data_IF_856235203590
#
_entry.id   IF_856235203590
#
_cell.length_a   1.000
_cell.length_b   1.000
_cell.length_c   1.000
_cell.angle_alpha   90.00
_cell.angle_beta   90.00
_cell.angle_gamma   90.00
#
_symmetry.space_group_name_H-M   'P 1'
#
loop_
_entity.id
_entity.type
_entity.pdbx_description
1 polymer ?
#
# COMPACT_ATOMS: atom_id res chain seq x y z
N UNK A 1 17.88 12.83 -17.18
CA UNK A 1 16.44 12.48 -17.73
C UNK A 1 16.55 13.02 -19.64
N UNK A 2 16.43 13.56 -20.30
CA UNK A 2 16.79 13.75 -21.59
C UNK A 2 17.49 12.56 -22.46
N UNK A 3 18.95 12.25 -22.33
CA UNK A 3 19.51 11.23 -22.50
C UNK A 3 18.68 10.33 -22.27
N UNK A 4 18.50 9.71 -21.57
CA UNK A 4 17.95 8.67 -21.07
C UNK A 4 16.49 8.47 -21.94
N UNK A 5 15.82 9.03 -22.28
CA UNK A 5 14.56 9.12 -23.01
C UNK A 5 15.03 8.89 -24.52
N UNK A 6 15.98 10.06 -25.13
CA UNK A 6 16.51 9.80 -26.31
C UNK A 6 17.11 8.39 -26.74
N UNK A 7 17.77 7.79 -25.57
CA UNK A 7 18.43 6.20 -26.11
C UNK A 7 17.34 5.48 -25.49
N UNK A 8 16.45 5.33 -24.93
CA UNK A 8 15.09 4.77 -25.00
C UNK A 8 13.99 5.11 -26.22
N UNK A 9 14.25 6.24 -27.08
CA UNK A 9 13.73 5.85 -28.67
C UNK A 9 14.22 5.31 -29.52
N UNK A 10 15.77 5.61 -29.40
CA UNK A 10 17.08 5.59 -30.60
C UNK A 10 16.79 3.18 -30.08
N UNK A 11 16.32 3.14 -29.29
CA UNK A 11 16.68 1.72 -28.82
C UNK A 11 15.19 0.64 -29.27
N UNK A 12 13.94 1.51 -30.14
CA UNK A 12 13.03 1.28 -30.26
C UNK A 12 12.83 0.67 -32.12
N UNK A 13 13.74 1.96 -32.22
CA UNK A 13 13.96 1.60 -33.98
C UNK A 13 14.16 0.18 -34.46
N UNK A 14 13.13 0.06 -34.75
CA UNK A 14 13.57 -1.13 -36.30
C UNK A 14 14.20 -1.49 -37.62
N UNK A 15 14.06 -0.34 -37.58
CA UNK A 15 14.52 0.09 -39.39
C UNK A 15 15.16 1.33 -39.52
N UNK A 16 16.36 1.52 -40.30
CA UNK A 16 17.33 3.02 -40.41
C UNK A 16 18.73 2.26 -40.63
N UNK A 17 19.39 3.63 -41.70
CA UNK A 17 21.19 3.13 -41.40
C UNK A 17 21.53 4.05 -40.62
N UNK A 18 22.38 3.09 -40.58
CA UNK A 18 23.60 4.42 -39.63
C UNK A 18 25.23 3.67 -40.22
N UNK A 19 26.20 5.09 -39.87
CA UNK A 19 27.25 4.82 -40.46
C UNK A 19 28.09 5.53 -39.11
N UNK A 20 29.50 4.25 -39.22
CA UNK A 20 30.28 5.05 -37.82
C UNK A 20 31.10 5.56 -38.42
N UNK A 21 31.44 6.98 -38.08
CA UNK A 21 32.74 7.69 -38.65
C UNK A 21 33.81 8.05 -37.30
N UNK A 22 34.91 7.79 -37.56
CA UNK A 22 35.88 8.35 -36.43
C UNK A 22 36.21 10.05 -36.89
N UNK A 23 35.94 10.89 -36.17
CA UNK A 23 35.61 12.10 -36.23
C UNK A 23 36.47 12.77 -34.79
N UNK A 24 36.49 13.81 -34.61
CA UNK A 24 37.25 14.22 -33.40
C UNK A 24 35.87 15.50 -33.05
N UNK A 25 35.74 14.99 -32.02
CA UNK A 25 34.45 15.58 -31.42
C UNK A 25 35.13 17.14 -30.22
N UNK A 26 34.34 18.31 -31.05
CA UNK A 26 34.61 19.57 -30.15
C UNK A 26 34.14 19.19 -28.45
N UNK A 27 34.85 19.36 -27.74
CA UNK A 27 34.88 19.26 -26.09
C UNK A 27 34.47 20.47 -25.57
N UNK A 28 34.93 21.56 -26.37
CA UNK A 28 34.86 22.82 -25.20
C UNK A 28 33.52 23.41 -25.22
N UNK A 29 32.24 22.90 -25.86
CA UNK A 29 31.04 23.08 -25.93
C UNK A 29 30.18 21.79 -25.35
N UNK A 30 30.44 20.83 -24.64
CA UNK A 30 29.96 19.40 -24.25
C UNK A 30 29.91 19.57 -23.10
N UNK A 31 28.89 19.15 -22.07
CA UNK A 31 28.70 19.51 -20.72
C UNK A 31 29.47 17.67 -20.61
N UNK A 32 30.37 17.48 -19.60
CA UNK A 32 30.99 17.09 -19.04
C UNK A 32 30.00 15.90 -18.67
N UNK A 33 29.71 14.96 -19.59
CA UNK A 33 28.47 13.59 -18.53
C UNK A 33 29.53 12.60 -18.56
N UNK A 34 30.07 11.31 -17.71
CA UNK A 34 30.66 10.38 -17.73
C UNK A 34 28.96 9.47 -17.32
N UNK A 35 28.30 8.95 -17.93
CA UNK A 35 27.19 7.95 -18.03
C UNK A 35 28.08 6.64 -18.13
N UNK A 36 27.93 5.70 -17.29
CA UNK A 36 28.13 4.35 -17.47
C UNK A 36 27.26 3.97 -19.16
N UNK A 37 28.11 3.18 -20.12
CA UNK A 37 26.52 2.77 -21.28
C UNK A 37 26.17 1.98 -20.97
N UNK A 38 26.68 0.77 -19.87
CA UNK A 38 26.38 -0.62 -20.01
C UNK A 38 25.61 -0.18 -18.80
N UNK A 39 25.32 0.73 -17.90
CA UNK A 39 23.69 1.15 -17.30
C UNK A 39 22.94 1.59 -17.44
N UNK A 40 23.12 2.43 -18.54
CA UNK A 40 21.93 3.18 -19.82
C UNK A 40 21.27 1.91 -20.50
N UNK A 41 22.24 1.20 -21.64
CA UNK A 41 21.70 0.13 -21.75
C UNK A 41 20.67 -1.23 -21.00
N UNK A 42 21.16 -1.60 -19.88
CA UNK A 42 20.32 -2.36 -19.30
C UNK A 42 19.48 -1.54 -18.25
N UNK A 43 19.02 -0.30 -18.20
CA UNK A 43 17.81 0.29 -17.90
C UNK A 43 16.75 0.54 -18.95
N UNK A 44 17.48 0.74 -20.12
CA UNK A 44 16.55 0.50 -21.30
C UNK A 44 15.97 -0.37 -21.64
N UNK A 45 16.54 -1.71 -21.63
CA UNK A 45 16.56 -2.84 -21.87
C UNK A 45 15.46 -3.53 -20.79
N UNK A 46 15.38 -2.88 -19.92
CA UNK A 46 14.15 -2.74 -18.67
C UNK A 46 13.11 -2.13 -19.15
N UNK A 47 12.41 -1.16 -19.21
CA UNK A 47 11.92 -0.23 -19.67
C UNK A 47 11.07 -0.76 -20.95
N UNK A 48 12.04 -1.51 -21.65
CA UNK A 48 11.35 -2.27 -22.97
C UNK A 48 10.60 -3.49 -22.94
N UNK A 49 10.82 -4.20 -21.97
CA UNK A 49 10.53 -5.49 -21.38
C UNK A 49 8.96 -4.96 -20.35
N UNK A 50 9.53 -4.18 -19.70
CA UNK A 50 8.19 -3.64 -18.93
C UNK A 50 6.71 -3.03 -19.37
N UNK A 51 7.54 -2.20 -20.33
CA UNK A 51 6.43 -1.02 -20.82
C UNK A 51 5.22 -1.84 -21.19
N UNK A 52 4.93 -2.91 -21.74
CA UNK A 52 3.81 -3.84 -22.03
C UNK A 52 3.02 -3.99 -21.75
N UNK A 53 3.72 -3.99 -20.08
CA UNK A 53 2.71 -4.80 -18.84
C UNK A 53 2.13 -3.49 -18.44
N UNK A 54 3.16 -2.37 -17.92
CA UNK A 54 2.60 -1.01 -17.77
C UNK A 54 1.75 -0.50 -18.57
N UNK A 55 1.88 -0.10 -19.84
CA UNK A 55 0.95 0.16 -20.83
C UNK A 55 -0.98 -0.21 -21.01
N UNK A 56 -0.89 -1.66 -20.26
CA UNK A 56 -2.16 -2.36 -20.37
C UNK A 56 -3.11 -1.61 -19.03
N UNK A 57 -1.97 -1.08 -18.02
CA UNK A 57 -2.39 -0.55 -16.66
C UNK A 57 -2.90 0.72 -16.90
N UNK A 58 -2.08 1.24 -17.58
CA UNK A 58 -2.44 2.94 -17.48
C UNK A 58 -3.38 3.20 -17.92
N UNK A 59 -4.55 4.61 -16.61
CA UNK A 59 -5.15 4.64 -17.18
C UNK A 59 -5.32 5.67 -18.40
N UNK A 60 -6.81 6.05 -18.78
CA UNK A 60 -6.94 7.10 -19.30
C UNK A 60 -5.83 8.68 -19.14
N UNK A 61 -5.50 8.87 -19.77
CA UNK A 61 -4.73 10.21 -19.63
C UNK A 61 -5.03 11.31 -18.80
N UNK A 62 -6.62 11.48 -19.89
CA UNK A 62 -7.46 12.70 -19.38
C UNK A 62 -7.85 12.50 -17.37
N UNK A 63 -7.72 11.14 -17.34
CA UNK A 63 -8.55 10.76 -15.82
C UNK A 63 -7.72 11.14 -14.78
N UNK A 64 -8.73 11.94 -13.88
CA UNK A 64 -7.48 12.46 -12.96
C UNK A 64 -7.31 11.32 -11.30
N UNK A 65 -5.98 11.26 -10.97
CA UNK A 65 -5.95 10.23 -9.52
C UNK A 65 -6.47 11.74 -8.10
N UNK A 66 -6.89 10.36 -7.82
CA UNK A 66 -7.43 10.50 -6.54
C UNK A 66 -6.85 10.14 -5.23
N UNK A 67 -6.25 10.55 -4.26
CA UNK A 67 -6.03 10.02 -3.08
C UNK A 67 -7.25 9.18 -2.08
N UNK A 68 -6.86 8.06 -2.23
CA UNK A 68 -8.00 7.02 -1.19
C UNK A 68 -7.36 6.95 0.12
N UNK A 69 -5.85 6.89 0.43
CA UNK A 69 -5.31 6.34 2.13
C UNK A 69 -3.84 7.09 2.15
N UNK A 70 -4.07 7.81 3.12
CA UNK A 70 -3.08 8.12 3.58
C UNK A 70 -1.67 7.70 3.52
N UNK A 71 -0.31 8.14 2.76
CA UNK A 71 0.53 7.77 2.44
C UNK A 71 1.51 7.50 4.15
N UNK A 72 1.62 6.16 4.84
CA UNK A 72 1.88 5.97 6.02
C UNK A 72 3.46 5.04 5.60
N UNK A 73 4.51 5.25 6.66
CA UNK A 73 6.08 4.18 6.57
C UNK A 73 5.23 2.94 6.36
N UNK A 74 4.43 2.14 7.28
CA UNK A 74 3.99 1.04 6.86
C UNK A 74 3.63 0.54 5.83
N UNK A 75 3.05 1.34 4.88
CA UNK A 75 2.43 1.23 3.38
C UNK A 75 3.36 1.18 2.51
N UNK A 76 4.37 2.17 2.91
CA UNK A 76 5.86 2.69 1.96
C UNK A 76 6.27 1.08 2.37
N UNK A 77 6.91 0.99 3.36
CA UNK A 77 7.61 -0.57 3.34
C UNK A 77 6.85 -1.66 2.70
N UNK A 78 5.48 -1.81 3.07
CA UNK A 78 4.96 -3.13 2.62
C UNK A 78 4.95 -3.13 0.93
N UNK A 79 4.50 -2.02 0.31
CA UNK A 79 4.41 -1.53 -1.24
C UNK A 79 5.62 -1.77 -2.03
N UNK A 80 6.66 -1.07 -1.21
CA UNK A 80 8.37 -0.96 -1.40
C UNK A 80 7.94 -0.05 -2.70
N UNK A 81 7.31 1.33 -2.43
CA UNK A 81 7.16 2.33 -2.52
C UNK A 81 8.56 3.16 -2.50
N UNK A 82 9.27 3.51 -3.71
CA UNK A 82 10.10 4.45 -4.02
C UNK A 82 10.16 5.64 -3.86
N UNK A 83 10.86 6.54 -3.70
CA UNK A 83 10.89 8.26 -3.77
C UNK A 83 10.46 8.97 -5.22
N UNK A 84 10.89 8.15 -6.10
CA UNK A 84 9.77 8.23 -7.34
C UNK A 84 7.79 8.16 -6.97
N UNK A 85 7.66 7.39 -6.23
CA UNK A 85 6.21 7.08 -6.06
C UNK A 85 5.91 8.05 -5.24
N UNK A 86 6.60 8.20 -4.03
CA UNK A 86 6.05 9.30 -3.01
C UNK A 86 6.21 10.70 -3.55
N UNK A 87 7.04 10.65 -4.66
CA UNK A 87 6.94 12.47 -5.05
C UNK A 87 6.01 12.19 -6.12
N UNK A 88 4.97 11.48 -6.91
CA UNK A 88 4.19 11.52 -7.66
C UNK A 88 2.96 11.20 -6.79
N UNK A 89 3.06 10.53 -5.58
CA UNK A 89 1.56 10.50 -4.55
C UNK A 89 1.85 12.16 -4.11
N UNK A 90 2.89 12.85 -4.20
CA UNK A 90 2.74 14.32 -3.55
C UNK A 90 2.02 14.92 -4.77
N UNK A 91 2.44 15.05 -5.94
CA UNK A 91 1.51 15.45 -6.52
C UNK A 91 0.55 15.48 -7.26
N UNK A 92 -0.68 14.29 -6.58
CA UNK A 92 -1.72 14.34 -6.92
C UNK A 92 -2.83 15.46 -6.09
N UNK A 93 -3.36 16.21 -6.71
CA UNK A 93 -4.33 17.08 -5.80
C UNK A 93 -5.77 16.82 -6.43
N UNK A 94 -6.12 16.08 -6.93
CA UNK A 94 -7.35 15.72 -7.19
C UNK A 94 -8.36 16.60 -8.49
N UNK A 95 -7.07 17.62 -9.13
CA UNK A 95 -7.51 18.20 -10.17
C UNK A 95 -6.62 17.90 -11.02
N UNK A 96 -5.15 17.13 -11.56
CA UNK A 96 -4.86 17.28 -12.19
C UNK A 96 -4.66 16.00 -12.69
N UNK A 97 -4.74 15.69 -14.33
CA UNK A 97 -4.54 14.53 -14.89
C UNK A 97 -3.63 13.76 -14.82
N UNK A 98 -3.99 12.44 -15.03
CA UNK A 98 -2.35 11.80 -15.68
C UNK A 98 -1.30 12.13 -16.18
N UNK A 99 -1.90 13.10 -17.71
CA UNK A 99 -0.65 13.77 -18.49
C UNK A 99 -0.10 14.75 -17.56
N UNK A 100 -0.85 15.93 -16.86
CA UNK A 100 -0.26 16.74 -16.29
C UNK A 100 0.50 16.68 -15.02
N UNK A 101 -0.19 15.02 -14.48
CA UNK A 101 0.90 14.73 -13.43
C UNK A 101 2.75 14.21 -13.65
N UNK A 102 2.77 13.79 -15.26
CA UNK A 102 3.63 13.20 -15.67
C UNK A 102 4.56 14.35 -16.52
N UNK A 103 3.87 15.30 -16.60
CA UNK A 103 4.32 16.75 -16.81
C UNK A 103 5.02 17.18 -16.28
N UNK A 104 5.00 17.39 -14.83
CA UNK A 104 4.96 18.04 -13.83
C UNK A 104 5.88 17.40 -12.75
N UNK A 105 5.80 16.11 -12.95
CA UNK A 105 7.17 15.42 -11.97
C UNK A 105 8.50 15.57 -12.82
N UNK A 106 8.92 15.86 -13.70
CA UNK A 106 10.26 15.84 -14.29
C UNK A 106 10.83 14.41 -14.44
N UNK A 107 10.04 13.53 -14.19
CA UNK A 107 10.52 11.87 -14.21
C UNK A 107 10.66 11.83 -15.61
N UNK A 108 11.14 10.42 -15.95
CA UNK A 108 11.09 10.14 -17.25
C UNK A 108 9.30 9.64 -17.38
N UNK A 109 8.86 9.86 -18.69
CA UNK A 109 7.39 9.26 -18.92
C UNK A 109 7.19 7.81 -18.35
N UNK A 110 8.10 6.74 -18.21
CA UNK A 110 8.08 5.42 -17.66
C UNK A 110 7.87 5.48 -16.85
N UNK A 111 9.11 6.19 -15.69
CA UNK A 111 8.75 6.07 -13.94
C UNK A 111 7.54 6.45 -13.88
N UNK A 112 7.53 7.67 -14.04
CA UNK A 112 5.97 8.58 -13.84
C UNK A 112 4.99 7.57 -13.86
N UNK A 113 4.92 7.02 -14.90
CA UNK A 113 3.48 6.36 -15.40
C UNK A 113 3.57 4.82 -14.48
N UNK A 114 4.57 3.97 -14.29
CA UNK A 114 4.95 2.85 -13.47
C UNK A 114 4.66 3.16 -12.02
N UNK A 115 4.94 4.72 -11.74
CA UNK A 115 4.64 4.80 -10.33
C UNK A 115 3.48 4.99 -9.79
N UNK A 116 2.65 5.34 -11.15
CA UNK A 116 1.09 5.79 -11.17
C UNK A 116 0.51 4.60 -11.39
N UNK A 117 0.33 3.42 -12.08
CA UNK A 117 0.29 2.19 -11.74
C UNK A 117 0.61 1.16 -10.75
N UNK A 118 1.93 1.99 -9.75
CA UNK A 118 2.12 0.88 -8.48
C UNK A 118 1.11 1.66 -7.33
N UNK A 119 1.26 2.93 -7.45
CA UNK A 119 -0.02 3.65 -6.62
C UNK A 119 -1.58 3.27 -6.96
N UNK A 120 -1.78 2.79 -7.98
CA UNK A 120 -3.40 2.01 -8.27
C UNK A 120 -3.08 0.66 -8.01
N UNK A 121 -2.19 -0.28 -8.05
CA UNK A 121 -2.21 -1.61 -7.94
C UNK A 121 -2.11 -1.41 -6.24
N UNK A 122 -1.77 -0.75 -5.39
CA UNK A 122 -1.48 -0.67 -3.51
C UNK A 122 -2.38 -0.17 -3.32
N UNK A 123 -3.38 0.62 -4.30
CA UNK A 123 -4.75 0.98 -3.73
C UNK A 123 -4.94 1.91 -3.08
N UNK A 124 -3.73 3.10 -3.11
CA UNK A 124 -3.51 4.35 -2.58
C UNK A 124 -4.42 5.21 -2.99
N UNK A 125 -4.11 5.37 -4.49
CA UNK A 125 -4.96 6.33 -6.06
C UNK A 125 -6.00 5.28 -6.04
N UNK A 126 -6.42 5.82 -6.71
CA UNK A 126 -8.46 5.78 -7.49
C UNK A 126 -7.84 6.71 -8.76
N UNK A 127 -8.69 7.05 -10.01
CA UNK A 127 -8.90 7.18 -11.18
C UNK A 127 -9.88 7.58 -11.55
N UNK A 128 -10.52 8.48 -11.87
CA UNK A 128 -11.96 9.39 -12.07
C UNK A 128 -12.11 10.00 -13.23
N UNK A 129 -12.86 10.06 -14.52
CA UNK A 129 -13.16 11.17 -15.35
C UNK A 129 -13.11 12.27 -15.06
N UNK A 130 -12.46 13.31 -16.02
CA UNK A 130 -12.54 14.67 -15.17
C UNK A 130 -13.76 15.25 -15.43
N UNK A 131 -14.07 15.93 -14.08
CA UNK A 131 -15.46 16.40 -13.76
C UNK A 131 -16.51 16.02 -13.41
N UNK A 132 -16.11 14.85 -12.60
CA UNK A 132 -17.45 13.81 -12.28
C UNK A 132 -17.50 13.68 -10.96
N UNK A 133 -17.33 15.17 -9.51
CA UNK A 133 -17.03 15.42 -8.22
C UNK A 133 -18.24 14.35 -7.72
N UNK A 134 -19.31 14.03 -7.67
CA UNK A 134 -20.23 13.88 -6.92
C UNK A 134 -20.12 12.35 -7.17
N UNK A 135 -19.87 11.53 -8.06
CA UNK A 135 -19.50 9.66 -8.28
C UNK A 135 -18.36 9.74 -7.81
N UNK A 136 -17.37 10.96 -7.72
CA UNK A 136 -16.44 10.42 -6.66
C UNK A 136 -16.48 10.65 -5.31
N UNK A 137 -17.32 11.44 -5.00
CA UNK A 137 -17.26 11.68 -3.64
C UNK A 137 -17.86 10.53 -3.00
N UNK A 138 -18.88 9.89 -3.95
CA UNK A 138 -19.88 8.76 -3.09
C UNK A 138 -19.21 7.72 -3.07
N UNK A 139 -17.95 7.55 -3.95
CA UNK A 139 -17.21 5.78 -4.15
C UNK A 139 -16.34 6.14 -3.44
N UNK A 140 -15.94 7.23 -2.75
CA UNK A 140 -14.37 7.03 -1.95
C UNK A 140 -15.47 6.75 -0.22
N UNK A 141 -16.15 7.82 -0.23
CA UNK A 141 -17.08 7.80 1.22
C UNK A 141 -17.81 5.78 1.12
N UNK A 142 -18.15 5.09 0.46
CA UNK A 142 -18.64 4.09 0.51
C UNK A 142 -17.72 3.07 0.50
N UNK A 143 -16.34 3.36 0.04
CA UNK A 143 -15.27 2.40 0.58
C UNK A 143 -14.80 2.79 1.80
N UNK A 144 -14.47 3.83 1.95
CA UNK A 144 -14.50 3.94 3.36
C UNK A 144 -15.02 3.25 4.48
N UNK A 145 -16.53 4.07 4.45
CA UNK A 145 -17.85 3.10 5.20
C UNK A 145 -17.48 1.91 5.37
N UNK A 146 -17.41 1.03 4.15
CA UNK A 146 -17.20 -0.08 3.95
C UNK A 146 -16.27 -1.44 4.62
N UNK A 147 -14.41 -0.49 4.51
CA UNK A 147 -13.42 -0.35 5.45
C UNK A 147 -14.03 -0.65 7.07
N UNK A 148 -14.63 0.66 7.53
CA UNK A 148 -15.33 0.74 8.92
C UNK A 148 -16.01 -0.79 9.11
N UNK A 149 -17.23 -0.95 8.42
CA UNK A 149 -18.01 -1.81 8.50
C UNK A 149 -17.70 -3.09 8.97
N UNK A 150 -16.24 -3.19 8.01
CA UNK A 150 -15.41 -4.53 8.21
C UNK A 150 -14.87 -5.06 9.48
N UNK A 151 -13.85 -3.70 9.41
CA UNK A 151 -13.68 -3.72 11.28
C UNK A 151 -14.39 -3.94 12.29
N UNK A 152 -15.73 -2.72 12.35
CA UNK A 152 -16.68 -3.49 13.29
C UNK A 152 -17.37 -4.73 13.16
N UNK A 153 -17.40 -5.14 12.27
CA UNK A 153 -17.89 -6.91 11.81
C UNK A 153 -16.86 -7.91 12.56
N UNK A 154 -15.54 -7.85 12.35
CA UNK A 154 -14.55 -8.30 13.17
C UNK A 154 -14.76 -8.53 14.99
N UNK A 155 -15.18 -7.08 14.88
CA UNK A 155 -15.12 -6.84 16.86
C UNK A 155 -16.30 -7.66 17.03
N UNK A 156 -17.62 -7.72 16.45
CA UNK A 156 -18.83 -7.91 16.96
C UNK A 156 -18.77 -9.63 16.63
N UNK A 157 -17.96 -10.16 15.74
CA UNK A 157 -18.03 -11.49 15.58
C UNK A 157 -16.73 -12.17 16.55
N UNK A 158 -15.68 -11.14 17.01
CA UNK A 158 -15.24 -11.81 18.73
C UNK A 158 -16.15 -11.40 19.57
N UNK A 159 -16.57 -10.50 19.98
CA UNK A 159 -17.18 -10.34 20.64
C UNK A 159 -18.43 -11.20 21.06
N UNK A 160 -19.61 -11.92 20.03
CA UNK A 160 -20.20 -13.12 19.92
C UNK A 160 -19.45 -14.27 20.48
N UNK A 161 -18.25 -14.57 19.36
CA UNK A 161 -17.40 -15.95 19.90
C UNK A 161 -17.35 -15.97 21.62
N UNK A 162 -16.45 -14.48 21.98
CA UNK A 162 -16.43 -14.44 23.09
C UNK A 162 -17.60 -14.72 24.44
N UNK A 163 -18.16 -14.31 24.04
CA UNK A 163 -19.56 -14.15 24.86
C UNK A 163 -20.68 -15.79 24.68
N UNK A 164 -20.08 -16.13 23.48
CA UNK A 164 -20.64 -18.00 23.16
C UNK A 164 -19.15 -18.70 24.63
N UNK A 165 -18.26 -18.58 24.42
CA UNK A 165 -17.09 -19.04 25.36
C UNK A 165 -17.62 -18.96 26.66
N UNK A 166 -18.34 -17.59 27.05
CA UNK A 166 -18.33 -17.05 28.46
C UNK A 166 -20.03 -18.02 28.45
N UNK A 167 -21.16 -18.08 28.40
CA UNK A 167 -21.82 -18.68 28.78
C UNK A 167 -21.88 -20.26 28.06
N UNK A 168 -20.90 -21.44 27.61
CA UNK A 168 -20.73 -22.28 27.50
C UNK A 168 -19.89 -22.52 29.14
N UNK A 169 -19.33 -21.94 29.96
CA UNK A 169 -18.37 -21.92 30.99
C UNK A 169 -19.70 -21.95 31.80
N UNK A 170 -20.76 -21.36 31.68
CA UNK A 170 -21.82 -21.48 33.17
C UNK A 170 -21.87 -23.21 33.50
N UNK A 171 -21.60 -23.34 34.98
CA UNK A 171 -22.20 -24.80 34.84
C UNK A 171 -23.55 -25.22 34.78
N UNK A 172 -24.83 -24.32 34.67
CA UNK A 172 -25.87 -24.60 34.19
C UNK A 172 -26.17 -25.14 33.22
N UNK A 173 -25.43 -24.51 32.12
CA UNK A 173 -25.25 -24.75 30.63
C UNK A 173 -24.72 -26.09 30.46
N UNK A 174 -23.36 -26.34 30.64
CA UNK A 174 -22.98 -27.73 30.53
C UNK A 174 -23.94 -28.58 31.35
N UNK A 175 -24.70 -29.03 32.19
CA UNK A 175 -25.82 -30.11 32.36
C UNK A 175 -26.33 -30.21 31.77
N UNK A 176 -26.91 -28.87 30.81
CA UNK A 176 -28.35 -28.99 29.69
C UNK A 176 -28.05 -29.79 28.56
N UNK A 177 -26.76 -30.16 28.09
CA UNK A 177 -25.91 -30.30 27.08
C UNK A 177 -25.36 -31.66 27.14
N UNK A 178 -25.38 -32.28 28.58
CA UNK A 178 -25.51 -33.88 29.02
C UNK A 178 -23.49 -33.85 29.05
N UNK A 179 -22.80 -33.22 29.23
CA UNK A 179 -21.26 -33.42 29.71
C UNK A 179 -21.40 -33.71 30.76
N UNK A 180 -20.26 -34.83 30.79
CA UNK A 180 -19.75 -35.63 31.88
C UNK A 180 -19.34 -34.40 32.99
N UNK A 181 -19.78 -35.06 34.36
CA UNK A 181 -19.62 -34.21 35.47
C UNK A 181 -18.01 -34.28 35.73
N UNK A 182 -16.72 -34.70 34.96
CA UNK A 182 -15.33 -35.34 35.10
C UNK A 182 -15.39 -33.37 34.36
N UNK A 183 -15.96 -32.96 33.31
CA UNK A 183 -15.29 -31.62 32.85
C UNK A 183 -16.15 -30.66 33.55
N UNK A 184 -17.16 -30.57 34.24
CA UNK A 184 -17.48 -29.65 34.83
C UNK A 184 -16.84 -29.22 36.01
N UNK A 185 -16.27 -30.23 37.07
CA UNK A 185 -15.84 -29.91 38.11
C UNK A 185 -13.90 -29.33 37.94
N UNK A 186 -13.62 -30.00 36.44
CA UNK A 186 -12.53 -28.99 36.25
C UNK A 186 -12.41 -27.30 35.70
N UNK A 187 -13.54 -27.09 35.27
CA UNK A 187 -13.94 -26.16 34.79
C UNK A 187 -14.11 -24.91 36.07
N UNK A 188 -14.44 -25.48 37.08
CA UNK A 188 -14.64 -25.26 38.34
C UNK A 188 -13.35 -24.55 39.42
N UNK A 189 -12.87 -25.92 39.20
CA UNK A 189 -11.34 -25.85 39.89
C UNK A 189 -10.65 -24.56 39.37
N UNK A 190 -10.66 -24.50 37.85
CA UNK A 190 -10.04 -23.42 36.99
C UNK A 190 -10.86 -22.09 37.30
N UNK A 191 -11.64 -21.88 37.25
CA UNK A 191 -12.34 -20.62 38.18
C UNK A 191 -12.02 -20.36 39.38
N UNK A 192 -11.80 -21.03 40.40
CA UNK A 192 -11.85 -21.09 41.59
C UNK A 192 -10.05 -20.58 41.91
N UNK A 193 -8.92 -21.51 40.99
CA UNK A 193 -7.92 -20.78 41.02
C UNK A 193 -7.65 -19.65 40.33
N UNK A 194 -8.40 -18.91 39.43
CA UNK A 194 -8.20 -17.51 38.66
C UNK A 194 -8.07 -16.82 39.75
N UNK A 195 -9.78 -16.73 40.62
CA UNK A 195 -10.46 -16.42 41.28
C UNK A 195 -8.75 -15.72 42.81
N UNK A 196 -8.33 -16.66 43.29
CA UNK A 196 -7.81 -17.29 44.34
C UNK A 196 -6.25 -16.21 43.82
N UNK A 197 -5.85 -16.29 42.31
CA UNK A 197 -5.04 -15.07 42.02
C UNK A 197 -5.07 -14.26 41.85
N UNK A 198 -6.19 -13.52 41.65
CA UNK A 198 -6.50 -12.28 41.33
C UNK A 198 -6.71 -11.32 42.60
N UNK A 199 -7.03 -12.53 43.80
CA UNK A 199 -7.54 -11.52 44.81
C UNK A 199 -5.59 -11.92 45.50
N UNK A 200 -5.03 -12.99 45.27
CA UNK A 200 -3.32 -12.43 45.78
C UNK A 200 -2.99 -11.14 45.33
N UNK A 201 -3.26 -11.07 43.89
CA UNK A 201 -2.28 -9.47 43.10
C UNK A 201 -2.84 -8.62 43.76
N UNK A 202 -4.44 -8.69 44.27
CA UNK A 202 -4.78 -7.24 44.86
C UNK A 202 -4.40 -6.91 46.23
N UNK A 203 -4.15 -8.10 46.91
CA UNK A 203 -3.66 -7.97 47.86
C UNK A 203 -2.13 -7.64 48.04
N UNK A 204 -1.29 -8.09 47.01
CA UNK A 204 0.09 -7.51 47.10
C UNK A 204 0.15 -5.75 46.56
N UNK A 205 -0.59 -5.93 45.47
CA UNK A 205 -0.51 -4.33 45.51
C UNK A 205 -1.26 -3.08 46.35
N UNK A 206 -1.76 -3.98 47.46
CA UNK A 206 -2.35 -3.25 48.89
C UNK A 206 -1.30 -3.58 49.82
N UNK A 207 -0.14 -4.34 50.05
CA UNK A 207 0.31 -4.11 50.37
C UNK A 207 2.31 -3.49 50.61
N UNK A 208 1.57 -3.18 48.80
CA UNK A 208 2.79 -2.14 47.88
C UNK A 208 2.71 -0.81 47.96
N UNK A 209 1.65 -0.66 48.85
CA UNK A 209 1.51 1.13 48.86
C UNK A 209 1.04 1.63 50.41
N UNK A 210 1.56 1.20 50.99
CA UNK A 210 1.44 1.09 52.67
C UNK A 210 3.17 1.50 53.19
N UNK A 211 4.15 1.82 51.95
CA UNK A 211 5.62 1.65 52.10
C UNK A 211 5.89 3.38 52.00
N UNK A 212 5.46 4.38 52.13
CA UNK A 212 5.56 5.85 51.47
C UNK A 212 5.03 6.28 53.01
#
# INVERSE_FOLDING_TARGET
>A
VVIKSILLEVFQWKEGNYRFEDWEVDTENILACHIPSEGIILDTLRVIDEWPMVKQKIPPVDYCPVTIMPLTEEIVKKHRLGAVDMHIYDLIDEKRSVEDIVRQSLEPPFEALSSIVRLLDSGLVEVFPQGTKEVRDSSIARRILLAKIKKVMVYVLLAVAAGSLYLAGEPRILKGIGIPEKITSCVRDQKELAADYAQREIMLLRLGTDTD
#
